data_IF_443757170194
#
_entry.id   IF_443757170194
#
_cell.length_a   1.000
_cell.length_b   1.000
_cell.length_c   1.000
_cell.angle_alpha   90.00
_cell.angle_beta   90.00
_cell.angle_gamma   90.00
#
_symmetry.space_group_name_H-M   'P 1'
#
loop_
_entity.id
_entity.type
_entity.pdbx_description
1 polymer ?
#
# COMPACT_ATOMS: atom_id res chain seq x y z
N UNK A 1 -7.94 -13.24 -8.78
CA UNK A 1 -6.83 -12.86 -8.95
C UNK A 1 -5.97 -13.63 -7.77
N UNK A 2 -4.87 -14.19 -7.43
CA UNK A 2 -3.89 -14.35 -7.01
C UNK A 2 -2.75 -13.33 -6.86
N UNK A 3 -2.39 -12.29 -7.55
CA UNK A 3 -1.91 -11.68 -7.30
C UNK A 3 -1.66 -10.47 -5.90
N UNK A 4 -0.80 -10.60 -4.80
CA UNK A 4 -0.40 -9.93 -3.82
C UNK A 4 0.64 -9.66 -3.51
N UNK A 5 0.76 -8.36 -2.37
CA UNK A 5 1.99 -8.07 -1.69
C UNK A 5 1.53 -7.54 -0.55
N UNK A 6 2.14 -8.94 0.31
CA UNK A 6 2.02 -8.22 1.78
C UNK A 6 2.97 -7.83 2.57
N UNK A 7 3.07 -6.73 2.77
CA UNK A 7 4.13 -6.05 3.47
C UNK A 7 3.48 -5.63 5.58
N UNK A 8 4.35 -6.12 6.09
CA UNK A 8 4.24 -5.43 7.31
C UNK A 8 4.66 -4.16 7.54
N UNK A 9 4.68 -3.63 8.91
CA UNK A 9 5.63 -1.86 9.00
C UNK A 9 7.02 -1.67 8.38
N UNK A 10 7.32 -2.31 7.74
CA UNK A 10 8.69 -2.20 7.41
C UNK A 10 9.13 -1.04 6.44
N UNK A 11 8.00 -0.28 6.10
CA UNK A 11 7.57 1.11 5.51
C UNK A 11 7.88 1.96 6.19
N UNK A 12 7.48 1.86 7.26
CA UNK A 12 7.90 3.26 8.71
C UNK A 12 9.35 3.28 8.93
N UNK A 13 9.90 2.59 8.27
CA UNK A 13 11.62 2.60 8.91
C UNK A 13 12.39 3.11 7.26
N UNK A 14 11.71 2.87 5.91
CA UNK A 14 12.27 3.44 4.98
C UNK A 14 12.30 4.96 4.79
N UNK A 15 13.24 5.03 3.87
CA UNK A 15 13.38 6.66 3.37
C UNK A 15 12.89 6.67 2.34
N UNK A 16 12.64 7.65 1.60
CA UNK A 16 12.06 8.19 0.30
C UNK A 16 12.62 7.74 -0.72
N UNK A 17 13.98 6.73 -1.41
CA UNK A 17 14.62 6.29 -2.10
C UNK A 17 14.06 4.75 -2.02
N UNK A 18 14.23 4.37 -0.43
CA UNK A 18 13.72 2.83 0.01
C UNK A 18 12.43 2.51 -1.06
N UNK A 19 11.53 3.54 -0.60
CA UNK A 19 10.23 3.25 -0.32
C UNK A 19 9.81 3.12 -2.07
N UNK A 20 10.62 4.38 -2.72
CA UNK A 20 10.01 4.26 -4.18
C UNK A 20 10.83 3.15 -4.90
N UNK A 21 11.69 2.27 -4.41
CA UNK A 21 12.69 1.44 -5.16
C UNK A 21 11.59 0.42 -4.89
N UNK A 22 11.03 -0.09 -3.59
CA UNK A 22 9.94 -0.91 -2.88
C UNK A 22 8.91 -0.65 -4.36
N UNK A 23 8.35 0.23 -4.47
CA UNK A 23 7.17 0.35 -4.97
C UNK A 23 7.40 0.31 -6.71
N UNK A 24 8.23 0.94 -7.43
CA UNK A 24 8.65 0.76 -8.51
C UNK A 24 8.70 -0.68 -8.98
N UNK A 25 9.49 -1.53 -8.14
CA UNK A 25 9.66 -3.19 -8.27
C UNK A 25 8.04 -4.09 -8.07
N UNK A 26 7.46 -3.94 -6.88
CA UNK A 26 5.44 -3.87 -7.22
C UNK A 26 4.56 -3.68 -8.02
N UNK A 27 4.89 -2.27 -8.68
CA UNK A 27 4.22 -1.80 -9.46
C UNK A 27 4.46 -2.55 -11.12
N UNK A 28 6.40 -2.78 -11.05
CA UNK A 28 6.43 -3.54 -12.39
C UNK A 28 5.85 -5.09 -12.49
N UNK A 29 5.91 -5.41 -11.44
CA UNK A 29 5.13 -7.13 -11.16
C UNK A 29 4.23 -7.19 -11.25
N UNK A 30 3.12 -6.60 -10.87
CA UNK A 30 1.86 -6.67 -10.52
C UNK A 30 1.01 -6.84 -11.76
N UNK A 31 -0.11 -7.59 -11.51
CA UNK A 31 -1.01 -7.71 -12.30
C UNK A 31 -1.98 -6.74 -12.48
N UNK A 32 -2.65 -6.58 -13.25
CA UNK A 32 -4.35 -5.88 -13.59
C UNK A 32 -4.86 -6.15 -12.63
N UNK A 33 -5.53 -5.28 -11.15
CA UNK A 33 -6.23 -5.92 -10.43
C UNK A 33 -5.85 -6.76 -8.76
N UNK A 34 -4.34 -6.68 -8.82
CA UNK A 34 -3.21 -7.02 -7.77
C UNK A 34 -3.27 -6.19 -7.07
N UNK A 35 -3.16 -6.75 -5.60
CA UNK A 35 -3.44 -6.17 -3.95
C UNK A 35 -1.97 -5.63 -3.43
N UNK A 36 -2.32 -4.53 -2.63
CA UNK A 36 -1.38 -4.00 -1.66
C UNK A 36 -1.74 -3.83 -0.62
N UNK A 37 -1.18 -4.70 0.74
CA UNK A 37 -1.56 -4.47 1.97
C UNK A 37 -0.68 -4.07 3.25
N UNK A 38 -0.44 -3.44 3.38
CA UNK A 38 0.06 -2.91 5.00
C UNK A 38 -0.06 -2.04 5.84
N UNK A 39 0.48 -2.24 6.90
CA UNK A 39 0.56 -1.38 8.31
C UNK A 39 1.17 -0.15 8.27
N UNK A 40 1.10 0.76 9.31
CA UNK A 40 1.93 1.66 9.81
C UNK A 40 1.68 1.72 11.32
N UNK A 41 2.47 2.29 11.75
CA UNK A 41 2.83 2.29 13.47
C UNK A 41 1.96 3.42 13.66
N UNK A 42 2.08 4.73 12.68
CA UNK A 42 0.52 6.00 13.19
C UNK A 42 -0.11 5.80 12.36
N UNK A 43 -1.34 6.31 12.17
CA UNK A 43 -2.79 6.64 11.79
C UNK A 43 -2.32 7.24 10.02
N UNK A 44 -1.12 7.09 10.06
CA UNK A 44 -1.19 8.64 8.81
C UNK A 44 -0.83 7.58 7.35
N UNK A 45 -1.46 8.22 6.30
CA UNK A 45 -0.96 7.74 4.68
C UNK A 45 0.00 7.67 4.72
N UNK A 46 1.33 7.05 4.87
CA UNK A 46 3.13 6.86 4.56
C UNK A 46 2.81 7.59 2.84
N UNK A 47 2.65 7.12 2.22
CA UNK A 47 3.04 7.21 0.85
C UNK A 47 2.77 8.53 0.22
N UNK A 48 2.12 9.15 -0.23
CA UNK A 48 1.77 10.47 -0.64
C UNK A 48 2.79 11.38 -0.37
N UNK A 49 3.13 12.48 -1.14
CA UNK A 49 4.68 12.93 -0.76
C UNK A 49 5.78 12.33 -0.80
N UNK A 50 5.70 10.44 -0.21
CA UNK A 50 7.24 10.03 -0.17
C UNK A 50 7.70 9.18 -1.38
N UNK A 51 6.58 8.67 -2.25
CA UNK A 51 6.42 7.97 -3.44
C UNK A 51 6.04 8.88 -4.91
N UNK A 52 6.86 8.33 -5.82
CA UNK A 52 6.08 9.72 -6.60
C UNK A 52 4.94 9.21 -7.47
N UNK A 53 4.48 10.37 -7.55
CA UNK A 53 3.34 10.51 -8.23
C UNK A 53 2.83 9.62 -9.63
N UNK A 54 3.64 9.41 -10.38
CA UNK A 54 3.73 8.39 -11.45
C UNK A 54 3.77 7.20 -11.36
N UNK A 55 3.78 6.85 -9.87
CA UNK A 55 3.92 5.07 -9.37
C UNK A 55 2.33 5.52 -8.51
N UNK A 56 1.87 6.19 -8.04
CA UNK A 56 0.93 5.81 -7.22
C UNK A 56 -0.04 6.21 -7.92
N UNK A 57 -0.36 7.25 -8.69
CA UNK A 57 -1.22 7.28 -9.64
C UNK A 57 -1.65 6.01 -10.16
N UNK A 58 -0.82 4.66 -10.56
CA UNK A 58 -1.67 3.33 -10.92
C UNK A 58 -1.60 2.33 -9.76
N UNK A 59 -2.09 2.97 -8.85
CA UNK A 59 -2.92 2.12 -7.77
C UNK A 59 -3.89 3.19 -6.95
N UNK A 60 -5.35 2.18 -6.74
CA UNK A 60 -6.94 2.88 -6.05
C UNK A 60 -6.63 2.58 -4.76
N UNK A 61 -6.02 3.11 -4.06
CA UNK A 61 -6.08 3.75 -2.54
C UNK A 61 -7.54 3.29 -2.02
N UNK A 62 -8.37 2.47 -1.12
CA UNK A 62 -8.71 1.83 -0.45
C UNK A 62 -9.58 2.72 0.90
N UNK A 63 -9.84 4.14 0.91
CA UNK A 63 -9.80 4.39 2.15
C UNK A 63 -10.55 4.16 3.57
N UNK A 64 -11.78 4.12 2.61
CA UNK A 64 -12.86 3.06 3.78
C UNK A 64 -12.72 1.89 3.97
N UNK A 65 -12.20 1.18 3.14
CA UNK A 65 -11.72 -0.51 3.39
C UNK A 65 -10.65 -0.39 4.61
N UNK A 66 -9.95 0.72 4.34
CA UNK A 66 -8.58 0.34 4.89
C UNK A 66 -8.68 0.82 5.82
N UNK A 67 -9.77 1.40 6.55
CA UNK A 67 -10.30 1.99 8.08
C UNK A 67 -10.85 1.13 8.56
N UNK A 68 -11.97 0.21 8.00
CA UNK A 68 -12.77 -0.96 8.29
C UNK A 68 -11.69 -2.11 8.61
N UNK A 69 -11.03 -2.56 7.92
CA UNK A 69 -10.14 -3.42 8.08
C UNK A 69 -8.92 -3.12 9.67
N UNK A 70 -8.62 -1.94 9.47
CA UNK A 70 -7.78 -1.46 10.66
C UNK A 70 -8.55 -1.68 11.85
N UNK A 71 -9.69 -1.03 12.34
CA UNK A 71 -10.47 -1.42 13.40
C UNK A 71 -11.01 -2.92 13.64
N UNK A 72 -10.49 -3.62 12.58
CA UNK A 72 -10.75 -5.43 12.75
C UNK A 72 -9.50 -5.89 13.49
N UNK A 73 -8.54 -4.93 13.17
CA UNK A 73 -6.98 -5.65 13.47
C UNK A 73 -6.72 -6.11 14.93
N UNK A 74 -6.17 -7.13 15.31
CA UNK A 74 -6.08 -7.51 16.89
C UNK A 74 -4.78 -7.08 17.27
N UNK A 75 -3.67 -6.80 16.11
CA UNK A 75 -2.48 -6.43 16.30
C UNK A 75 -2.50 -4.98 17.05
N UNK A 76 -2.18 -4.98 18.29
CA UNK A 76 -2.30 -3.87 19.46
C UNK A 76 -1.14 -2.38 19.01
N UNK A 77 0.02 -3.10 17.99
CA UNK A 77 1.27 -2.50 18.07
C UNK A 77 0.85 -0.90 16.23
N UNK A 78 -0.20 -1.40 15.97
CA UNK A 78 0.02 -0.30 14.43
C UNK A 78 -1.37 0.44 14.19
N UNK A 79 -1.00 1.71 14.16
CA UNK A 79 -1.93 2.43 13.94
C UNK A 79 -3.10 2.49 12.38
N UNK A 80 -2.76 1.99 11.85
CA UNK A 80 -3.02 1.91 10.28
C UNK A 80 -3.44 0.82 10.08
N UNK A 81 -4.27 0.65 8.57
CA UNK A 81 -3.93 -0.76 7.91
C UNK A 81 -4.30 -0.11 6.57
N UNK A 82 -3.72 -0.01 5.43
CA UNK A 82 -3.68 0.03 4.20
C UNK A 82 -3.87 -0.79 2.82
N UNK A 83 -5.01 -0.60 1.87
CA UNK A 83 -5.22 -1.42 0.95
C UNK A 83 -4.86 -0.43 -0.46
N UNK A 84 -4.42 -1.29 -1.01
CA UNK A 84 -4.38 -0.22 -2.56
C UNK A 84 -4.56 -1.75 -3.37
N UNK A 85 -4.91 -1.27 -5.00
CA UNK A 85 -5.34 -2.08 -5.88
C UNK A 85 -5.05 -1.28 -7.39
N UNK A 86 -3.99 -2.43 -7.69
CA UNK A 86 -3.52 -1.84 -9.17
C UNK A 86 -4.91 -1.55 -10.17
N UNK A 87 -4.77 -0.79 -10.59
CA UNK A 87 -5.79 0.38 -12.10
C UNK A 87 -5.37 -0.75 -12.74
N UNK A 88 -6.45 -2.23 -13.12
CA UNK A 88 -6.77 -3.02 -14.32
C UNK A 88 -7.04 -1.72 -15.51
N UNK A 89 -6.61 -2.08 -16.81
CA UNK A 89 -7.43 -1.43 -17.94
C UNK A 89 -8.70 -2.19 -17.53
N UNK A 90 -9.75 -1.26 -17.95
CA UNK A 90 -11.48 -1.98 -17.95
C UNK A 90 -11.19 -2.37 -19.38
N UNK A 91 -11.60 -3.91 -19.22
CA UNK A 91 -12.14 -4.43 -20.25
C UNK A 91 -13.19 -3.87 -21.09
#
# INVERSE_FOLDING_TARGET
SCHGYVLLDAQDWMNDAELTALWTQITRTAAPGARVIFRTAADERLLPGRVPEAILAQWQYHEARSRELGARDRSSIYGAFHLYTQGGVKA
#
